data_IF_021080543242
#
_entry.id   IF_021080543242
#
_cell.length_a   1.000
_cell.length_b   1.000
_cell.length_c   1.000
_cell.angle_alpha   90.00
_cell.angle_beta   90.00
_cell.angle_gamma   90.00
#
_symmetry.space_group_name_H-M   'P 1'
#
loop_
_entity.id
_entity.type
_entity.pdbx_description
1 polymer ?
#
# COMPACT_ATOMS: atom_id res chain seq x y z
N UNK A 1 14.03 15.94 0.24
CA UNK A 1 13.49 14.59 0.22
C UNK A 1 14.45 13.86 0.14
N UNK A 2 15.19 12.61 0.40
CA UNK A 2 15.95 11.60 0.28
C UNK A 2 15.26 10.77 -0.91
N UNK A 3 16.17 10.19 -1.74
CA UNK A 3 14.90 9.61 -2.29
C UNK A 3 15.17 8.27 -2.02
N UNK A 4 13.69 7.84 -1.71
CA UNK A 4 13.27 6.53 -0.97
C UNK A 4 13.94 5.54 -1.71
N UNK A 5 14.10 5.63 -2.95
CA UNK A 5 15.11 3.91 -4.12
C UNK A 5 16.60 4.18 -3.16
N UNK A 6 17.33 5.12 -2.43
CA UNK A 6 18.63 4.82 -1.51
C UNK A 6 18.35 4.30 -0.46
N UNK A 7 17.42 4.16 0.48
CA UNK A 7 16.92 3.29 1.39
C UNK A 7 16.72 1.84 0.73
N UNK A 8 16.55 1.46 -0.52
CA UNK A 8 16.24 -0.14 -0.74
C UNK A 8 17.48 -0.51 -1.34
N UNK A 9 18.79 0.42 -2.12
CA UNK A 9 19.61 0.12 -3.19
C UNK A 9 20.55 0.07 -2.24
N UNK A 10 20.80 0.75 -0.99
CA UNK A 10 22.12 0.97 -0.15
C UNK A 10 21.86 2.19 1.36
N UNK A 11 20.72 1.79 2.15
CA UNK A 11 20.70 1.94 3.27
C UNK A 11 21.96 2.84 4.00
N UNK A 12 23.13 2.00 3.96
CA UNK A 12 24.16 2.55 4.40
C UNK A 12 24.40 3.88 4.30
N UNK A 13 24.57 4.53 2.84
CA UNK A 13 24.85 5.44 2.04
C UNK A 13 24.15 6.43 3.18
N UNK A 14 22.78 6.24 3.36
CA UNK A 14 21.65 6.96 4.03
C UNK A 14 22.04 7.26 5.61
N UNK A 15 22.66 6.49 6.04
CA UNK A 15 23.16 6.06 7.54
C UNK A 15 24.35 7.14 7.54
N UNK A 16 25.22 7.22 6.84
CA UNK A 16 26.44 7.62 6.73
C UNK A 16 26.55 9.20 6.46
N UNK A 17 25.79 9.50 5.37
CA UNK A 17 24.95 10.94 5.13
C UNK A 17 24.51 11.55 6.81
N UNK A 18 23.62 10.81 7.20
CA UNK A 18 22.90 11.00 8.60
C UNK A 18 23.97 11.57 9.87
N UNK A 19 24.57 10.47 9.78
CA UNK A 19 25.65 10.67 10.82
C UNK A 19 26.71 11.75 10.51
N UNK A 20 27.17 12.10 9.20
CA UNK A 20 27.89 13.02 8.98
C UNK A 20 27.21 15.00 9.59
N UNK A 21 26.07 14.32 9.21
CA UNK A 21 25.36 15.80 9.97
C UNK A 21 24.93 15.79 11.08
N UNK A 22 25.05 14.96 12.17
CA UNK A 22 24.50 14.64 13.16
C UNK A 22 22.78 14.53 13.25
N UNK A 23 23.18 13.79 12.70
CA UNK A 23 21.29 13.70 12.46
C UNK A 23 20.88 11.62 13.09
N UNK A 24 19.68 11.54 13.33
CA UNK A 24 19.75 10.74 14.07
C UNK A 24 19.72 9.29 12.70
N UNK A 25 20.79 8.09 13.09
CA UNK A 25 20.80 6.97 11.90
C UNK A 25 19.53 5.97 12.29
N UNK A 26 19.17 5.55 13.25
CA UNK A 26 18.06 5.00 13.97
C UNK A 26 16.52 5.20 12.91
N UNK A 27 16.76 6.71 12.51
CA UNK A 27 15.64 7.50 11.72
C UNK A 27 15.57 6.47 10.10
N UNK A 28 16.69 5.98 9.80
CA UNK A 28 16.62 5.39 8.88
C UNK A 28 16.12 4.22 8.70
N UNK A 29 16.11 3.41 9.89
CA UNK A 29 15.80 1.83 9.81
C UNK A 29 13.73 2.27 9.73
N UNK A 30 13.34 3.42 10.83
CA UNK A 30 11.58 4.01 10.25
C UNK A 30 11.54 3.67 9.34
N UNK A 31 12.34 4.84 7.97
CA UNK A 31 12.09 5.06 6.78
C UNK A 31 12.09 3.85 6.38
N UNK A 32 12.95 2.86 6.28
CA UNK A 32 12.91 1.67 5.55
C UNK A 32 11.34 0.55 5.76
N UNK A 33 11.56 0.22 7.39
CA UNK A 33 9.93 -0.05 7.71
C UNK A 33 8.21 0.61 7.40
N UNK A 34 8.39 1.54 7.08
CA UNK A 34 7.42 3.09 6.83
C UNK A 34 7.31 2.90 5.34
N UNK A 35 8.40 2.88 4.65
CA UNK A 35 9.00 2.62 3.06
C UNK A 35 8.20 0.95 2.41
N UNK A 36 8.06 0.16 3.15
CA UNK A 36 7.82 -1.26 3.25
C UNK A 36 6.38 -1.46 3.58
N UNK A 37 5.98 -1.04 4.35
CA UNK A 37 4.47 -0.90 4.37
C UNK A 37 3.89 -0.23 3.40
N UNK A 38 4.20 1.10 3.45
CA UNK A 38 3.80 1.51 2.11
C UNK A 38 3.51 0.67 0.83
N UNK A 39 4.49 -0.14 0.31
CA UNK A 39 4.46 -0.96 -0.76
C UNK A 39 4.06 -1.54 -0.99
N UNK A 40 3.61 -2.65 0.50
CA UNK A 40 2.41 -3.57 0.84
C UNK A 40 1.51 -3.37 0.66
N UNK A 41 1.18 -2.22 1.20
CA UNK A 41 -0.43 -1.22 1.31
C UNK A 41 -0.98 -1.26 -0.50
N UNK A 42 -0.14 -0.65 -0.97
CA UNK A 42 -0.15 -0.32 -2.65
C UNK A 42 -0.87 -1.86 -3.63
N UNK A 43 0.63 -2.38 -3.08
CA UNK A 43 0.25 -4.16 -3.48
C UNK A 43 -1.27 -4.47 -3.49
N UNK A 44 -1.82 -4.46 -2.21
CA UNK A 44 -2.53 -5.27 -1.27
C UNK A 44 -4.22 -4.31 -2.17
N UNK A 45 -4.24 -2.90 -2.51
CA UNK A 45 -5.27 -2.42 -2.81
C UNK A 45 -5.61 -2.42 -4.42
N UNK A 46 -4.29 -2.39 -5.02
CA UNK A 46 -4.16 -2.94 -6.18
C UNK A 46 -4.59 -4.13 -6.60
N UNK A 47 -4.45 -5.38 -5.68
CA UNK A 47 -4.98 -6.37 -5.96
C UNK A 47 -5.94 -6.66 -5.61
N UNK A 48 -6.80 -6.01 -4.85
CA UNK A 48 -7.93 -5.86 -4.25
C UNK A 48 -9.12 -5.01 -5.23
N UNK A 49 -8.55 -4.12 -5.62
CA UNK A 49 -9.49 -3.30 -6.99
C UNK A 49 -8.80 -4.23 -8.36
N UNK A 50 -8.35 -5.18 -8.54
CA UNK A 50 -8.20 -6.13 -9.46
C UNK A 50 -9.29 -7.24 -9.45
N UNK A 51 -9.49 -7.34 -8.14
CA UNK A 51 -10.40 -8.40 -8.04
C UNK A 51 -11.49 -8.08 -8.04
N UNK A 52 -12.02 -6.58 -7.59
CA UNK A 52 -13.26 -6.14 -7.67
C UNK A 52 -13.94 -5.70 -8.85
N UNK A 53 -12.57 -5.48 -9.94
CA UNK A 53 -12.76 -5.55 -11.24
C UNK A 53 -13.70 -6.58 -11.98
N UNK A 54 -12.56 -7.60 -11.13
CA UNK A 54 -12.85 -9.17 -12.20
C UNK A 54 -14.23 -9.88 -11.64
N UNK A 55 -14.98 -9.32 -10.32
CA UNK A 55 -16.41 -9.58 -10.08
C UNK A 55 -16.83 -9.17 -10.73
N UNK A 56 -17.41 -7.48 -10.82
CA UNK A 56 -17.70 -6.99 -11.32
C UNK A 56 -18.32 -7.31 -12.96
N UNK A 57 -17.07 -8.17 -13.65
CA UNK A 57 -17.66 -8.61 -15.13
C UNK A 57 -18.59 -9.95 -14.77
N UNK A 58 -18.11 -10.82 -14.15
CA UNK A 58 -19.17 -11.64 -13.04
C UNK A 58 -20.18 -11.40 -12.73
N UNK A 59 -20.59 -10.61 -12.22
CA UNK A 59 -22.11 -10.12 -11.89
C UNK A 59 -22.85 -9.85 -12.85
N UNK A 60 -22.21 -9.07 -14.29
CA UNK A 60 -22.89 -8.64 -15.57
C UNK A 60 -23.06 -10.04 -15.94
N UNK A 61 -22.38 -11.09 -15.97
CA UNK A 61 -23.01 -12.30 -16.61
C UNK A 61 -23.90 -13.43 -16.21
N UNK A 62 -23.65 -13.18 -14.99
CA UNK A 62 -24.12 -14.11 -13.72
C UNK A 62 -25.87 -13.84 -13.95
N UNK A 63 -26.79 -14.80 -13.81
CA UNK A 63 -28.20 -14.83 -13.48
C UNK A 63 -28.64 -14.96 -12.32
N UNK A 64 -29.80 -14.93 -11.85
CA UNK A 64 -30.69 -15.62 -10.46
C UNK A 64 -29.67 -15.80 -9.37
N UNK A 65 -30.17 -17.01 -8.65
CA UNK A 65 -29.37 -17.14 -7.16
C UNK A 65 -27.62 -16.66 -7.31
N UNK A 66 -26.78 -16.59 -8.70
CA UNK A 66 -25.56 -16.61 -8.49
C UNK A 66 -24.94 -15.06 -8.66
N UNK A 67 -25.75 -14.08 -9.16
CA UNK A 67 -25.77 -12.98 -9.16
C UNK A 67 -26.12 -12.51 -7.85
N UNK A 68 -27.21 -12.90 -7.03
CA UNK A 68 -27.12 -12.18 -5.85
C UNK A 68 -25.67 -12.47 -4.83
N UNK A 69 -25.59 -13.67 -4.97
CA UNK A 69 -24.33 -13.89 -4.24
C UNK A 69 -22.78 -12.81 -4.97
N UNK A 70 -22.42 -13.34 -5.73
CA UNK A 70 -21.97 -12.35 -6.32
C UNK A 70 -21.54 -10.84 -5.88
N UNK A 71 -23.10 -10.47 -5.92
CA UNK A 71 -23.53 -8.72 -5.52
C UNK A 71 -22.90 -8.49 -4.19
N UNK A 72 -23.48 -9.80 -3.03
CA UNK A 72 -22.85 -9.42 -1.97
C UNK A 72 -21.41 -9.60 -1.66
N UNK A 73 -20.67 -10.29 -2.37
CA UNK A 73 -19.07 -10.58 -2.53
C UNK A 73 -18.57 -9.10 -3.22
N UNK A 74 -19.11 -8.34 -4.33
CA UNK A 74 -18.90 -7.67 -4.59
C UNK A 74 -18.74 -6.35 -3.51
N UNK A 75 -19.69 -6.24 -2.75
CA UNK A 75 -20.26 -4.87 -1.77
C UNK A 75 -18.59 -5.11 -0.64
N UNK A 76 -18.58 -6.48 -0.21
CA UNK A 76 -17.80 -6.56 1.18
C UNK A 76 -16.27 -6.41 0.21
N UNK A 77 -16.34 -6.37 -0.69
CA UNK A 77 -15.00 -6.14 -1.63
C UNK A 77 -14.68 -4.92 -2.03
N UNK A 78 -15.76 -4.20 -2.41
CA UNK A 78 -15.54 -2.69 -2.08
C UNK A 78 -15.32 -1.79 -1.25
N UNK A 79 -16.16 -2.28 0.28
CA UNK A 79 -15.55 -1.80 1.35
C UNK A 79 -13.73 -2.30 1.62
N UNK A 80 -13.31 -2.80 1.57
CA UNK A 80 -12.22 -3.56 2.11
C UNK A 80 -11.00 -2.76 0.34
N UNK A 81 -11.73 -2.43 -0.18
CA UNK A 81 -10.68 -1.30 -1.38
C UNK A 81 -10.70 -0.40 -0.79
N UNK A 82 -12.06 0.27 -0.38
CA UNK A 82 -11.92 1.79 0.22
C UNK A 82 -10.89 1.47 1.82
N UNK A 83 -10.71 1.01 2.36
CA UNK A 83 -9.81 0.33 3.32
C UNK A 83 -8.59 0.62 3.06
N UNK A 84 -8.23 -0.07 2.48
CA UNK A 84 -6.85 -0.54 1.66
C UNK A 84 -6.36 0.75 1.09
N UNK A 85 -6.91 1.86 0.49
CA UNK A 85 -6.82 2.83 -0.06
C UNK A 85 -6.81 3.99 0.66
N UNK A 86 -7.42 3.76 1.79
CA UNK A 86 -6.88 5.36 3.25
C UNK A 86 -5.63 4.30 3.49
N UNK A 87 -5.35 2.93 3.89
CA UNK A 87 -4.20 2.50 4.74
C UNK A 87 -2.90 2.71 3.95
N UNK A 88 -3.21 2.97 2.39
CA UNK A 88 -2.11 3.67 1.54
C UNK A 88 -2.47 4.99 1.62
N UNK A 89 -2.96 5.66 2.15
CA UNK A 89 -2.34 7.41 2.13
C UNK A 89 -1.94 7.42 3.54
N UNK A 90 -2.31 6.49 4.47
CA UNK A 90 -2.06 7.30 6.05
C UNK A 90 -0.30 6.26 6.03
N UNK A 91 -0.12 5.27 5.15
CA UNK A 91 1.22 5.20 4.86
C UNK A 91 2.10 5.77 3.89
N UNK A 92 1.51 6.12 3.24
CA UNK A 92 2.30 7.54 2.36
C UNK A 92 2.60 8.80 2.60
N UNK A 93 1.16 9.34 4.02
CA UNK A 93 1.96 10.43 5.06
C UNK A 93 2.41 10.36 6.04
N UNK A 94 2.63 8.46 6.32
CA UNK A 94 3.54 8.27 7.61
C UNK A 94 5.07 8.48 6.72
N UNK A 95 4.98 7.96 5.53
CA UNK A 95 6.60 7.79 5.13
C UNK A 95 7.07 8.99 4.81
N UNK A 96 6.37 10.25 4.29
CA UNK A 96 6.33 11.54 3.98
C UNK A 96 6.88 12.36 5.33
N UNK A 97 6.30 12.17 6.25
CA UNK A 97 6.47 12.84 8.23
C UNK A 97 7.74 12.17 8.63
N UNK A 98 8.66 11.38 8.26
CA UNK A 98 9.62 10.79 8.74
C UNK A 98 10.99 11.56 7.92
#
# INVERSE_FOLDING_TARGET
MIDPKWLRVDPDRVRRSQAARRASVELVDDLIAADETRRQSILTSETLRAEQKSLGKQVAQAKGDEKTALLERTKQLAAEVKATAAATAEAEEKFDEL
#
